data_IF_973861618389
#
_entry.id   IF_973861618389
#
_cell.length_a   1.000
_cell.length_b   1.000
_cell.length_c   1.000
_cell.angle_alpha   90.00
_cell.angle_beta   90.00
_cell.angle_gamma   90.00
#
_symmetry.space_group_name_H-M   'P 1'
#
loop_
_entity.id
_entity.type
_entity.pdbx_description
1 polymer ?
2 branched ?
3 branched ?
4 non-polymer ?
5 non-polymer ?
6 non-polymer ?
7 non-polymer ?
8 non-polymer ?
9 water ?
#
# COMPACT_ATOMS: atom_id res chain seq x y z
N UNK A 1 -21.85 -6.45 13.66
CA UNK A 1 -22.39 -7.15 14.83
C UNK A 1 -21.26 -7.96 15.54
N UNK A 2 -20.61 -8.90 14.83
CA UNK A 2 -19.48 -9.69 15.34
C UNK A 2 -18.12 -9.28 14.67
N UNK A 3 -17.01 -9.51 15.38
CA UNK A 3 -15.67 -9.26 14.82
C UNK A 3 -15.41 -10.21 13.67
N UNK A 4 -14.81 -9.73 12.58
CA UNK A 4 -14.48 -10.63 11.50
C UNK A 4 -13.27 -11.52 11.86
N UNK A 5 -13.35 -12.79 11.47
CA UNK A 5 -12.24 -13.70 11.55
C UNK A 5 -11.81 -14.16 10.16
N UNK A 6 -10.52 -14.40 10.01
CA UNK A 6 -9.87 -14.74 8.76
C UNK A 6 -9.96 -16.23 8.64
N UNK A 7 -11.13 -16.73 8.33
CA UNK A 7 -11.36 -18.16 8.29
C UNK A 7 -11.15 -18.77 6.92
N UNK A 8 -10.98 -18.00 5.85
CA UNK A 8 -10.80 -18.58 4.49
C UNK A 8 -9.37 -18.50 3.96
N UNK A 9 -9.13 -19.31 2.93
CA UNK A 9 -7.87 -19.24 2.14
C UNK A 9 -8.03 -18.29 0.99
N UNK A 10 -6.95 -18.05 0.24
CA UNK A 10 -7.03 -17.32 -1.05
C UNK A 10 -7.70 -18.14 -2.16
N UNK A 11 -8.47 -17.51 -3.03
CA UNK A 11 -8.93 -18.18 -4.24
C UNK A 11 -7.74 -18.37 -5.16
N UNK A 12 -7.87 -19.26 -6.12
CA UNK A 12 -6.86 -19.44 -7.10
C UNK A 12 -6.89 -18.23 -8.00
N UNK A 13 -5.68 -17.74 -8.25
CA UNK A 13 -5.48 -16.57 -9.07
C UNK A 13 -4.99 -17.01 -10.44
N UNK A 14 -5.88 -16.99 -11.42
CA UNK A 14 -5.48 -17.35 -12.77
C UNK A 14 -5.37 -16.17 -13.68
N UNK A 15 -5.90 -15.03 -13.21
CA UNK A 15 -5.63 -13.71 -13.79
C UNK A 15 -6.29 -12.60 -12.92
N UNK A 16 -6.51 -11.42 -13.47
CA UNK A 16 -6.89 -10.22 -12.73
C UNK A 16 -7.86 -9.47 -13.61
N UNK A 17 -8.99 -9.10 -13.02
CA UNK A 17 -10.02 -8.36 -13.72
C UNK A 17 -10.05 -6.96 -13.11
N UNK A 18 -10.54 -6.03 -13.92
CA UNK A 18 -10.71 -4.66 -13.47
C UNK A 18 -11.79 -4.52 -12.35
N UNK A 19 -11.45 -3.75 -11.32
CA UNK A 19 -12.26 -3.58 -10.10
C UNK A 19 -12.72 -2.15 -10.04
N UNK A 20 -11.78 -1.23 -9.98
CA UNK A 20 -12.09 0.17 -9.99
C UNK A 20 -11.00 1.06 -10.54
N UNK A 21 -11.45 2.20 -11.03
CA UNK A 21 -10.59 3.20 -11.65
C UNK A 21 -11.26 4.56 -11.50
N UNK A 22 -10.57 5.55 -11.03
CA UNK A 22 -11.26 6.85 -10.83
C UNK A 22 -11.12 7.92 -11.91
N UNK A 23 -10.07 7.84 -12.73
CA UNK A 23 -9.79 8.83 -13.76
C UNK A 23 -9.73 10.23 -13.17
N UNK A 24 -9.09 10.35 -12.03
CA UNK A 24 -9.17 11.57 -11.26
C UNK A 24 -8.46 12.73 -11.94
N UNK A 25 -7.32 12.47 -12.57
CA UNK A 25 -6.52 13.60 -13.07
C UNK A 25 -7.20 14.11 -14.33
N UNK A 26 -7.75 13.21 -15.17
CA UNK A 26 -8.56 13.60 -16.34
C UNK A 26 -9.70 14.43 -15.91
N UNK A 27 -10.47 13.89 -14.95
CA UNK A 27 -11.70 14.55 -14.54
C UNK A 27 -11.40 15.92 -13.89
N UNK A 28 -10.35 15.90 -13.10
CA UNK A 28 -9.90 17.05 -12.33
C UNK A 28 -9.32 18.18 -13.13
N UNK A 29 -9.00 17.93 -14.40
CA UNK A 29 -8.71 19.02 -15.34
C UNK A 29 -9.79 20.12 -15.37
N UNK A 30 -11.06 19.77 -15.16
CA UNK A 30 -12.09 20.81 -15.15
C UNK A 30 -13.16 20.52 -14.10
N UNK A 31 -12.77 19.97 -12.97
CA UNK A 31 -13.69 19.85 -11.86
C UNK A 31 -12.94 19.91 -10.57
N UNK A 32 -13.65 19.95 -9.43
CA UNK A 32 -13.04 20.23 -8.13
C UNK A 32 -12.54 18.97 -7.41
N UNK A 33 -11.47 18.44 -7.99
CA UNK A 33 -10.84 17.22 -7.56
C UNK A 33 -9.65 17.56 -6.68
N UNK A 34 -9.59 16.94 -5.50
CA UNK A 34 -8.48 17.19 -4.58
C UNK A 34 -7.18 16.63 -5.12
N UNK A 35 -6.12 17.35 -4.86
CA UNK A 35 -4.81 16.77 -5.09
C UNK A 35 -4.56 15.68 -4.05
N UNK A 36 -4.08 14.51 -4.48
CA UNK A 36 -3.81 13.41 -3.54
C UNK A 36 -2.48 12.70 -3.79
N UNK A 37 -2.11 11.81 -2.87
CA UNK A 37 -1.16 10.74 -3.13
C UNK A 37 -1.29 9.71 -2.06
N UNK A 38 -0.53 8.63 -2.20
CA UNK A 38 -0.54 7.52 -1.28
C UNK A 38 -1.96 6.99 -1.11
N UNK A 39 -2.57 6.54 -2.22
CA UNK A 39 -3.90 6.00 -2.15
C UNK A 39 -3.89 4.54 -1.72
N UNK A 40 -5.08 4.08 -1.37
CA UNK A 40 -5.37 2.65 -1.15
C UNK A 40 -6.89 2.39 -1.23
N UNK A 41 -7.30 1.15 -1.00
CA UNK A 41 -8.68 0.70 -1.07
C UNK A 41 -8.90 -0.12 0.21
N UNK A 42 -10.03 0.10 0.88
CA UNK A 42 -10.39 -0.67 2.04
C UNK A 42 -11.88 -0.89 2.04
N UNK A 43 -12.26 -2.08 2.50
CA UNK A 43 -13.64 -2.48 2.56
C UNK A 43 -14.20 -2.46 3.98
N UNK A 44 -15.47 -2.13 4.05
CA UNK A 44 -16.34 -2.25 5.18
C UNK A 44 -17.22 -3.44 4.87
N UNK A 45 -18.04 -3.86 5.83
CA UNK A 45 -18.98 -4.99 5.54
C UNK A 45 -20.04 -4.72 4.43
N UNK A 46 -20.36 -3.46 4.22
CA UNK A 46 -21.33 -3.07 3.21
C UNK A 46 -20.77 -2.24 2.04
N UNK A 47 -19.50 -1.87 2.06
CA UNK A 47 -19.00 -0.90 1.10
C UNK A 47 -17.50 -1.08 0.95
N UNK A 48 -16.98 -0.93 -0.27
CA UNK A 48 -15.54 -0.68 -0.46
C UNK A 48 -15.38 0.76 -0.92
N UNK A 49 -14.35 1.43 -0.39
CA UNK A 49 -14.06 2.82 -0.73
C UNK A 49 -12.60 3.02 -1.07
N UNK A 50 -12.35 4.11 -1.79
CA UNK A 50 -10.99 4.62 -2.01
C UNK A 50 -10.58 5.50 -0.82
N UNK A 51 -9.30 5.43 -0.53
CA UNK A 51 -8.65 6.12 0.55
C UNK A 51 -7.45 6.79 -0.09
N UNK A 52 -7.04 7.90 0.50
CA UNK A 52 -5.80 8.56 0.10
C UNK A 52 -5.52 9.73 1.00
N UNK A 53 -4.31 10.25 0.88
CA UNK A 53 -3.91 11.48 1.59
C UNK A 53 -4.11 12.70 0.71
N UNK A 54 -5.09 13.51 1.09
CA UNK A 54 -5.33 14.81 0.44
C UNK A 54 -4.13 15.71 0.66
N UNK A 55 -3.98 16.69 -0.22
CA UNK A 55 -3.01 17.74 -0.01
C UNK A 55 -3.69 19.07 0.33
N UNK A 56 -5.01 19.04 0.51
CA UNK A 56 -5.67 20.21 0.96
C UNK A 56 -5.77 21.29 -0.10
N UNK A 57 -5.94 20.93 -1.39
CA UNK A 57 -6.15 21.88 -2.45
C UNK A 57 -6.70 21.08 -3.55
N UNK A 58 -7.36 21.74 -4.47
CA UNK A 58 -7.68 21.13 -5.74
C UNK A 58 -6.47 21.21 -6.68
N UNK A 59 -6.51 20.40 -7.72
CA UNK A 59 -5.44 20.33 -8.68
C UNK A 59 -5.30 21.59 -9.54
N UNK A 60 -6.44 22.14 -9.94
CA UNK A 60 -6.48 23.43 -10.66
C UNK A 60 -6.29 24.63 -9.77
N UNK A 61 -6.41 24.40 -8.48
CA UNK A 61 -6.07 25.41 -7.50
C UNK A 61 -4.63 25.82 -7.59
N UNK A 62 -4.41 27.11 -7.48
CA UNK A 62 -3.06 27.66 -7.30
C UNK A 62 -2.26 27.08 -6.13
N UNK A 63 -2.93 26.64 -5.07
CA UNK A 63 -2.27 25.93 -3.94
C UNK A 63 -1.74 24.56 -4.28
N UNK A 64 -2.08 24.02 -5.44
CA UNK A 64 -1.47 22.76 -5.94
C UNK A 64 0.07 22.92 -6.19
N UNK A 65 0.53 24.15 -6.38
CA UNK A 65 1.96 24.48 -6.47
C UNK A 65 2.70 24.06 -5.18
N UNK A 66 3.55 23.05 -5.30
CA UNK A 66 4.40 22.58 -4.22
C UNK A 66 3.93 21.28 -3.60
N UNK A 67 2.94 20.63 -4.20
CA UNK A 67 2.38 19.40 -3.66
C UNK A 67 3.23 18.17 -3.91
N UNK A 68 4.44 18.36 -4.47
CA UNK A 68 5.45 17.28 -4.47
C UNK A 68 5.94 16.90 -3.06
N UNK A 69 5.89 17.87 -2.16
CA UNK A 69 6.25 17.66 -0.77
C UNK A 69 5.27 16.72 -0.12
N UNK A 70 5.78 15.92 0.79
CA UNK A 70 5.05 14.78 1.35
C UNK A 70 4.31 15.11 2.61
N UNK A 71 4.83 16.03 3.39
CA UNK A 71 4.32 16.26 4.71
C UNK A 71 4.04 17.72 4.94
N UNK A 72 2.82 18.07 5.23
CA UNK A 72 2.46 19.41 5.55
C UNK A 72 1.26 19.36 6.49
N UNK A 73 0.88 20.53 7.00
CA UNK A 73 -0.27 20.64 7.89
C UNK A 73 -1.59 20.57 7.11
N UNK A 74 -1.54 20.51 5.77
CA UNK A 74 -2.73 20.59 4.94
C UNK A 74 -3.17 19.24 4.47
N UNK A 75 -2.50 18.18 4.90
CA UNK A 75 -2.87 16.84 4.50
C UNK A 75 -3.81 16.18 5.48
N UNK A 76 -4.48 15.14 5.00
CA UNK A 76 -5.51 14.41 5.73
C UNK A 76 -5.84 13.11 5.02
N UNK A 77 -6.08 12.04 5.78
CA UNK A 77 -6.62 10.79 5.21
C UNK A 77 -8.08 11.03 4.79
N UNK A 78 -8.42 10.81 3.52
CA UNK A 78 -9.82 10.93 3.04
C UNK A 78 -10.30 9.64 2.46
N UNK A 79 -11.61 9.49 2.44
CA UNK A 79 -12.19 8.39 1.72
C UNK A 79 -13.34 8.84 0.90
N UNK A 80 -13.60 8.06 -0.14
CA UNK A 80 -14.66 8.38 -1.05
C UNK A 80 -15.16 7.14 -1.80
N UNK A 81 -16.33 7.25 -2.43
CA UNK A 81 -16.88 6.09 -3.12
C UNK A 81 -16.01 5.51 -4.23
N UNK A 82 -16.14 4.19 -4.36
CA UNK A 82 -15.27 3.41 -5.22
C UNK A 82 -15.44 3.87 -6.64
N UNK A 83 -14.34 4.21 -7.29
CA UNK A 83 -14.26 4.64 -8.74
C UNK A 83 -14.74 6.07 -9.07
N UNK A 84 -15.23 6.78 -8.05
CA UNK A 84 -15.45 8.23 -8.12
C UNK A 84 -14.09 8.92 -7.89
N UNK A 85 -13.89 10.14 -8.35
CA UNK A 85 -12.68 10.86 -7.94
C UNK A 85 -12.86 11.47 -6.56
N UNK A 86 -11.73 11.81 -5.89
CA UNK A 86 -11.74 12.46 -4.60
C UNK A 86 -11.98 13.92 -4.81
N UNK A 87 -13.23 14.32 -4.73
CA UNK A 87 -13.58 15.71 -4.87
C UNK A 87 -13.79 16.40 -3.51
N UNK A 88 -13.77 17.70 -3.60
CA UNK A 88 -14.06 18.50 -2.47
C UNK A 88 -15.42 18.09 -1.82
N UNK A 89 -16.41 17.73 -2.64
CA UNK A 89 -17.77 17.61 -2.19
C UNK A 89 -18.16 16.20 -1.79
N UNK A 90 -17.45 15.19 -2.25
CA UNK A 90 -17.79 13.78 -2.00
C UNK A 90 -16.83 13.07 -1.01
N UNK A 91 -15.78 13.75 -0.57
CA UNK A 91 -14.70 13.11 0.19
C UNK A 91 -14.94 13.30 1.66
N UNK A 92 -14.67 12.29 2.43
CA UNK A 92 -14.89 12.29 3.83
C UNK A 92 -13.55 12.18 4.49
N UNK A 93 -13.30 13.05 5.47
CA UNK A 93 -12.05 13.06 6.19
C UNK A 93 -12.13 12.11 7.35
N UNK A 94 -11.25 11.13 7.31
CA UNK A 94 -11.09 10.15 8.34
C UNK A 94 -10.28 10.68 9.51
N UNK A 95 -9.24 11.45 9.22
CA UNK A 95 -8.38 12.05 10.23
C UNK A 95 -7.27 12.89 9.60
N UNK A 96 -6.59 13.71 10.41
CA UNK A 96 -5.59 14.68 9.95
C UNK A 96 -4.15 14.19 10.08
N UNK A 97 -3.38 14.38 9.02
CA UNK A 97 -2.00 13.90 9.00
C UNK A 97 -1.48 13.51 7.63
N UNK A 98 -0.22 13.04 7.62
CA UNK A 98 0.56 12.82 6.40
C UNK A 98 1.11 11.42 6.24
N UNK A 99 0.59 10.48 7.01
CA UNK A 99 0.85 9.06 6.84
C UNK A 99 -0.26 8.30 7.56
N UNK A 100 -0.75 7.21 6.97
CA UNK A 100 -1.98 6.55 7.47
C UNK A 100 -2.10 5.06 7.25
N UNK A 101 -3.12 4.51 7.87
CA UNK A 101 -3.65 3.19 7.53
C UNK A 101 -5.07 3.18 8.06
N UNK A 102 -5.82 2.15 7.70
CA UNK A 102 -7.22 2.07 8.11
C UNK A 102 -7.74 0.68 7.85
N UNK A 103 -8.50 0.15 8.79
CA UNK A 103 -9.24 -1.09 8.53
C UNK A 103 -10.51 -1.22 9.36
N UNK A 104 -11.39 -2.08 8.87
CA UNK A 104 -12.61 -2.43 9.56
C UNK A 104 -12.42 -3.79 10.24
N UNK A 105 -12.90 -3.92 11.47
CA UNK A 105 -12.74 -5.16 12.27
C UNK A 105 -13.96 -6.04 12.32
N UNK A 106 -14.87 -5.84 11.38
CA UNK A 106 -16.19 -6.45 11.42
C UNK A 106 -17.25 -5.62 12.10
N UNK A 107 -16.92 -4.82 13.10
CA UNK A 107 -17.92 -4.00 13.84
C UNK A 107 -17.78 -2.53 13.45
N UNK A 108 -16.55 -1.98 13.42
CA UNK A 108 -16.38 -0.62 12.95
C UNK A 108 -14.93 -0.41 12.46
N UNK A 109 -14.63 0.82 12.08
CA UNK A 109 -13.37 1.13 11.40
C UNK A 109 -12.40 1.81 12.35
N UNK A 110 -11.15 1.36 12.26
CA UNK A 110 -10.03 2.00 12.89
C UNK A 110 -9.30 2.75 11.80
N UNK A 111 -8.94 4.00 12.06
CA UNK A 111 -8.13 4.76 11.14
C UNK A 111 -7.02 5.41 11.92
N UNK A 112 -5.82 5.42 11.34
CA UNK A 112 -4.63 5.97 12.00
C UNK A 112 -3.99 7.03 11.15
N UNK A 113 -3.79 8.22 11.72
CA UNK A 113 -3.09 9.30 11.03
C UNK A 113 -1.96 9.79 11.89
N UNK A 114 -0.83 10.06 11.24
CA UNK A 114 0.36 10.57 11.88
C UNK A 114 0.56 11.95 11.36
N UNK A 115 0.76 12.90 12.25
CA UNK A 115 1.14 14.26 11.88
C UNK A 115 2.26 14.75 12.76
N UNK A 116 2.81 15.86 12.37
CA UNK A 116 3.79 16.60 13.13
C UNK A 116 5.06 16.95 12.37
N UNK A 117 5.94 17.67 13.05
CA UNK A 117 7.22 17.92 12.45
C UNK A 117 8.07 16.65 12.47
N UNK A 118 9.07 16.64 11.63
CA UNK A 118 9.89 15.47 11.45
C UNK A 118 10.40 14.85 12.74
N UNK A 119 10.77 15.67 13.72
CA UNK A 119 11.31 15.18 14.99
C UNK A 119 10.33 15.11 16.16
N UNK A 120 9.04 15.27 15.91
CA UNK A 120 8.09 15.35 17.01
C UNK A 120 6.71 14.90 16.56
N UNK A 121 6.67 13.89 15.70
CA UNK A 121 5.45 13.41 15.13
C UNK A 121 4.70 12.52 16.17
N UNK A 122 3.40 12.38 15.97
CA UNK A 122 2.52 11.56 16.79
C UNK A 122 1.45 10.90 15.94
N UNK A 123 1.13 9.68 16.28
CA UNK A 123 -0.02 9.00 15.70
C UNK A 123 -1.27 9.18 16.58
N UNK A 124 -2.42 9.37 15.94
CA UNK A 124 -3.74 9.36 16.60
C UNK A 124 -4.57 8.22 16.01
N UNK A 125 -5.11 7.40 16.89
CA UNK A 125 -5.82 6.21 16.52
C UNK A 125 -7.28 6.47 16.77
N UNK A 126 -8.05 6.40 15.70
CA UNK A 126 -9.46 6.70 15.71
C UNK A 126 -10.14 5.35 15.64
N UNK A 127 -11.24 5.24 16.32
CA UNK A 127 -12.04 4.03 16.29
C UNK A 127 -13.50 4.46 16.40
N UNK A 128 -14.34 3.96 15.50
CA UNK A 128 -15.72 4.41 15.44
C UNK A 128 -15.82 5.94 15.29
N UNK A 129 -14.89 6.49 14.50
CA UNK A 129 -14.78 7.93 14.19
C UNK A 129 -14.62 8.82 15.42
N UNK A 130 -13.92 8.31 16.42
CA UNK A 130 -13.51 9.07 17.56
C UNK A 130 -12.07 8.77 17.90
N UNK A 131 -11.32 9.80 18.30
CA UNK A 131 -9.94 9.51 18.72
C UNK A 131 -9.91 8.73 20.02
N UNK A 132 -9.11 7.66 20.07
CA UNK A 132 -9.06 6.82 21.23
C UNK A 132 -7.68 6.75 21.85
N UNK A 133 -6.63 6.72 21.06
CA UNK A 133 -5.28 6.47 21.58
C UNK A 133 -4.32 7.33 20.77
N UNK A 134 -3.25 7.76 21.43
CA UNK A 134 -2.21 8.57 20.80
C UNK A 134 -0.86 7.93 21.16
N UNK A 135 0.04 7.95 20.19
CA UNK A 135 1.41 7.47 20.37
C UNK A 135 2.38 8.52 19.88
N UNK A 136 3.36 8.80 20.74
CA UNK A 136 4.41 9.76 20.40
C UNK A 136 5.55 9.06 19.69
N UNK A 137 6.21 9.82 18.85
CA UNK A 137 7.46 9.39 18.19
C UNK A 137 8.44 8.83 19.23
N UNK A 138 9.05 7.68 18.88
CA UNK A 138 10.04 7.03 19.74
C UNK A 138 11.46 7.23 19.25
N UNK A 139 11.64 7.57 17.99
CA UNK A 139 12.98 7.81 17.44
C UNK A 139 13.16 9.20 16.85
N UNK A 140 12.12 10.06 16.88
CA UNK A 140 12.25 11.48 16.54
C UNK A 140 12.74 11.70 15.12
N UNK A 141 12.30 10.83 14.19
CA UNK A 141 12.61 10.91 12.77
C UNK A 141 11.51 10.30 11.86
N UNK A 142 10.45 11.10 11.63
CA UNK A 142 9.36 10.82 10.74
C UNK A 142 8.71 9.49 11.05
N UNK A 143 8.03 9.45 12.17
CA UNK A 143 7.16 8.31 12.47
C UNK A 143 6.20 8.14 11.30
N UNK A 144 6.12 6.91 10.81
CA UNK A 144 5.37 6.61 9.62
C UNK A 144 4.77 5.22 9.64
N UNK A 145 3.72 5.00 8.87
CA UNK A 145 3.03 3.72 8.89
C UNK A 145 2.79 3.23 7.44
N UNK A 146 1.80 2.38 7.24
CA UNK A 146 1.71 1.48 6.10
C UNK A 146 1.29 2.16 4.79
N UNK A 147 0.45 3.21 4.86
CA UNK A 147 -0.15 3.80 3.64
C UNK A 147 -1.02 2.83 2.83
N UNK A 148 -1.50 1.77 3.46
CA UNK A 148 -2.56 0.94 2.91
C UNK A 148 -3.26 0.25 4.06
N UNK A 149 -4.27 -0.57 3.77
CA UNK A 149 -5.16 -1.04 4.80
C UNK A 149 -4.48 -2.06 5.70
N UNK A 150 -4.80 -2.01 6.97
CA UNK A 150 -4.45 -3.04 7.93
C UNK A 150 -5.46 -4.16 7.81
N UNK A 151 -5.24 -5.22 8.57
CA UNK A 151 -6.13 -6.38 8.59
C UNK A 151 -6.45 -6.75 10.03
N UNK A 152 -7.70 -7.04 10.32
CA UNK A 152 -8.12 -7.50 11.64
C UNK A 152 -8.55 -9.00 11.68
N UNK A 153 -8.38 -9.55 12.87
CA UNK A 153 -8.79 -10.89 13.20
C UNK A 153 -9.27 -10.94 14.65
N UNK A 154 -10.59 -11.18 14.82
CA UNK A 154 -11.29 -11.20 16.11
C UNK A 154 -10.96 -9.94 16.92
N UNK A 155 -11.05 -8.80 16.25
CA UNK A 155 -10.87 -7.54 16.90
C UNK A 155 -9.45 -7.08 16.99
N UNK A 156 -8.47 -7.94 16.71
CA UNK A 156 -7.07 -7.57 16.81
C UNK A 156 -6.59 -7.10 15.45
N UNK A 157 -6.18 -5.84 15.37
CA UNK A 157 -5.71 -5.24 14.12
C UNK A 157 -4.25 -4.82 14.29
N UNK A 158 -3.28 -5.63 13.83
CA UNK A 158 -1.89 -5.22 13.84
C UNK A 158 -1.57 -4.19 12.82
N UNK A 159 -0.60 -3.37 13.16
CA UNK A 159 -0.19 -2.23 12.35
C UNK A 159 1.30 -2.05 12.50
N UNK A 160 1.96 -1.86 11.37
CA UNK A 160 3.38 -1.71 11.38
C UNK A 160 3.72 -0.25 11.23
N UNK A 161 4.52 0.26 12.19
CA UNK A 161 5.10 1.61 12.17
C UNK A 161 6.60 1.57 12.02
N UNK A 162 7.18 2.59 11.41
CA UNK A 162 8.62 2.75 11.43
C UNK A 162 8.96 4.14 11.94
N UNK A 163 10.00 4.27 12.75
CA UNK A 163 10.47 5.59 13.12
C UNK A 163 11.98 5.53 13.06
N UNK A 164 12.63 6.55 12.49
CA UNK A 164 14.08 6.54 12.35
C UNK A 164 14.47 6.84 10.94
N UNK A 165 15.76 6.69 10.66
CA UNK A 165 16.31 6.98 9.33
C UNK A 165 15.70 6.13 8.22
N UNK A 166 15.38 6.76 7.09
CA UNK A 166 15.04 6.06 5.85
C UNK A 166 16.25 5.45 5.11
N UNK A 167 17.47 5.80 5.54
CA UNK A 167 18.73 5.48 4.81
C UNK A 167 19.80 4.81 5.71
N UNK A 168 19.32 4.01 6.66
CA UNK A 168 20.13 3.36 7.67
C UNK A 168 19.18 2.74 8.67
N UNK A 169 19.67 2.03 9.68
CA UNK A 169 18.84 1.39 10.75
C UNK A 169 17.73 2.25 11.37
N UNK A 170 16.54 1.69 11.52
CA UNK A 170 15.42 2.43 12.08
C UNK A 170 14.72 1.57 13.11
N UNK A 171 13.74 2.12 13.80
CA UNK A 171 13.05 1.39 14.85
C UNK A 171 11.61 1.06 14.42
N UNK A 172 11.40 -0.22 14.10
CA UNK A 172 10.15 -0.63 13.53
C UNK A 172 9.43 -1.33 14.66
N UNK A 173 8.15 -1.04 14.76
CA UNK A 173 7.31 -1.69 15.76
C UNK A 173 6.01 -2.17 15.18
N UNK A 174 5.47 -3.20 15.82
CA UNK A 174 4.21 -3.78 15.43
C UNK A 174 3.29 -3.62 16.64
N UNK A 175 2.26 -2.78 16.49
CA UNK A 175 1.31 -2.50 17.51
C UNK A 175 0.12 -3.42 17.27
N UNK A 176 -0.40 -4.02 18.32
CA UNK A 176 -1.59 -4.81 18.19
C UNK A 176 -2.72 -4.02 18.84
N UNK A 177 -3.63 -3.55 18.02
CA UNK A 177 -4.76 -2.77 18.50
C UNK A 177 -6.04 -3.61 18.63
N UNK A 178 -6.87 -3.23 19.58
CA UNK A 178 -8.24 -3.73 19.65
C UNK A 178 -9.15 -2.64 20.14
N UNK A 179 -10.16 -2.33 19.33
CA UNK A 179 -11.08 -1.23 19.63
C UNK A 179 -10.28 0.05 19.81
N UNK A 180 -9.21 0.20 19.03
CA UNK A 180 -8.37 1.37 19.14
C UNK A 180 -7.41 1.50 20.31
N UNK A 181 -7.27 0.45 21.11
CA UNK A 181 -6.48 0.48 22.32
C UNK A 181 -5.37 -0.48 22.12
N UNK A 182 -4.21 -0.15 22.63
CA UNK A 182 -3.03 -0.97 22.42
C UNK A 182 -3.07 -2.15 23.35
N UNK A 183 -3.12 -3.33 22.79
CA UNK A 183 -3.01 -4.54 23.54
C UNK A 183 -1.57 -4.88 23.86
N UNK A 184 -0.69 -4.61 22.91
CA UNK A 184 0.71 -5.04 22.97
C UNK A 184 1.48 -4.37 21.84
N UNK A 185 2.77 -4.14 22.03
CA UNK A 185 3.59 -3.94 20.86
C UNK A 185 4.91 -4.68 20.99
N UNK A 186 5.54 -4.93 19.85
CA UNK A 186 6.80 -5.61 19.71
C UNK A 186 7.75 -4.82 18.80
N UNK A 187 9.06 -4.84 19.08
CA UNK A 187 10.01 -4.37 18.06
C UNK A 187 10.10 -5.42 16.97
N UNK A 188 10.47 -5.00 15.79
CA UNK A 188 10.65 -5.93 14.69
C UNK A 188 11.70 -7.01 14.99
N UNK A 189 11.43 -8.20 14.44
CA UNK A 189 12.16 -9.44 14.68
C UNK A 189 12.37 -10.11 13.32
N UNK A 190 13.09 -11.23 13.32
CA UNK A 190 13.60 -11.87 12.09
C UNK A 190 14.68 -11.09 11.36
N UNK A 191 14.79 -11.36 10.05
CA UNK A 191 15.94 -10.99 9.25
C UNK A 191 15.72 -9.84 8.31
N UNK A 192 14.55 -9.23 8.28
CA UNK A 192 14.41 -7.98 7.51
C UNK A 192 15.22 -6.83 8.17
N UNK A 193 16.08 -6.15 7.42
CA UNK A 193 16.98 -5.09 7.97
C UNK A 193 16.35 -3.69 7.99
N UNK A 194 15.33 -3.49 7.18
CA UNK A 194 14.66 -2.22 7.13
C UNK A 194 13.25 -2.37 6.59
N UNK A 195 12.31 -1.64 7.21
CA UNK A 195 10.86 -1.76 6.91
C UNK A 195 10.20 -0.40 6.72
N UNK A 196 9.40 -0.29 5.66
CA UNK A 196 8.61 0.89 5.32
C UNK A 196 7.34 0.38 4.60
N UNK A 197 6.20 1.02 4.86
CA UNK A 197 5.02 0.86 4.00
C UNK A 197 4.58 -0.60 3.73
N UNK A 198 4.28 -1.30 4.78
CA UNK A 198 3.73 -2.63 4.65
C UNK A 198 2.33 -2.71 4.00
N UNK A 199 2.24 -3.57 2.98
CA UNK A 199 1.01 -3.98 2.33
C UNK A 199 0.61 -5.37 2.85
N UNK A 200 -0.57 -5.45 3.47
CA UNK A 200 -1.00 -6.61 4.26
C UNK A 200 -2.26 -7.27 3.70
N UNK A 201 -2.36 -8.57 3.94
CA UNK A 201 -3.58 -9.31 3.69
C UNK A 201 -3.63 -10.44 4.66
N UNK A 202 -4.81 -11.04 4.74
CA UNK A 202 -5.14 -11.98 5.78
C UNK A 202 -5.76 -13.22 5.18
N UNK A 203 -5.33 -14.37 5.66
CA UNK A 203 -5.95 -15.62 5.31
C UNK A 203 -5.63 -16.67 6.38
N UNK A 204 -6.64 -17.46 6.77
CA UNK A 204 -6.49 -18.63 7.63
C UNK A 204 -5.71 -18.23 8.91
N UNK A 205 -6.24 -17.21 9.58
CA UNK A 205 -5.71 -16.65 10.83
C UNK A 205 -4.25 -16.18 10.81
N UNK A 206 -3.76 -15.74 9.67
CA UNK A 206 -2.43 -15.24 9.52
C UNK A 206 -2.45 -13.99 8.65
N UNK A 207 -1.66 -13.00 9.03
CA UNK A 207 -1.58 -11.78 8.31
C UNK A 207 -0.17 -11.69 7.68
N UNK A 208 -0.15 -11.50 6.37
CA UNK A 208 1.10 -11.47 5.59
C UNK A 208 1.26 -10.05 5.12
N UNK A 209 2.40 -9.43 5.46
CA UNK A 209 2.77 -8.09 4.93
C UNK A 209 4.02 -8.07 4.05
N UNK A 210 3.89 -7.52 2.85
CA UNK A 210 5.00 -7.25 1.94
C UNK A 210 5.36 -5.75 1.99
N UNK A 211 6.63 -5.46 2.28
CA UNK A 211 7.06 -4.12 2.61
C UNK A 211 8.16 -3.63 1.66
N UNK A 212 8.71 -2.47 1.96
CA UNK A 212 9.77 -1.86 1.22
C UNK A 212 10.96 -1.72 2.16
N UNK A 213 12.11 -2.30 1.77
CA UNK A 213 13.42 -2.06 2.44
C UNK A 213 14.03 -0.86 1.79
N UNK A 214 13.80 0.32 2.29
CA UNK A 214 14.34 1.50 1.62
C UNK A 214 15.88 1.60 1.72
N UNK A 215 16.47 0.95 2.72
CA UNK A 215 17.89 1.11 3.00
C UNK A 215 18.74 0.34 2.00
N UNK A 216 18.61 -0.98 1.99
CA UNK A 216 19.52 -1.83 1.20
C UNK A 216 18.91 -2.71 0.10
N UNK A 217 17.69 -3.18 0.30
CA UNK A 217 17.14 -4.32 -0.43
C UNK A 217 16.26 -3.98 -1.65
N UNK A 218 16.58 -4.62 -2.79
CA UNK A 218 15.73 -4.58 -3.96
C UNK A 218 14.83 -5.83 -4.03
N UNK A 219 15.04 -6.81 -3.16
CA UNK A 219 13.99 -7.79 -2.85
C UNK A 219 13.15 -7.18 -1.74
N UNK A 220 11.92 -7.64 -1.55
CA UNK A 220 11.07 -7.04 -0.53
C UNK A 220 11.07 -7.84 0.73
N UNK A 221 11.12 -7.16 1.86
CA UNK A 221 10.85 -7.84 3.12
C UNK A 221 9.39 -8.21 3.26
N UNK A 222 9.20 -9.31 3.99
CA UNK A 222 7.92 -9.84 4.30
C UNK A 222 7.87 -10.04 5.78
N UNK A 223 6.76 -9.65 6.38
CA UNK A 223 6.43 -9.86 7.78
C UNK A 223 5.21 -10.72 7.88
N UNK A 224 5.28 -11.82 8.62
CA UNK A 224 4.15 -12.67 8.84
C UNK A 224 3.72 -12.60 10.29
N UNK A 225 2.45 -12.23 10.50
CA UNK A 225 1.92 -11.94 11.82
C UNK A 225 0.84 -12.95 12.16
N UNK A 226 0.90 -13.41 13.41
CA UNK A 226 -0.08 -14.29 13.97
C UNK A 226 -0.89 -13.40 14.92
N UNK A 227 -2.14 -13.07 14.55
CA UNK A 227 -2.87 -12.10 15.33
C UNK A 227 -3.54 -12.66 16.57
N UNK A 228 -3.43 -13.96 16.79
CA UNK A 228 -4.01 -14.61 17.98
C UNK A 228 -2.93 -14.59 19.06
N UNK A 229 -1.76 -15.12 18.72
CA UNK A 229 -0.64 -15.10 19.67
C UNK A 229 0.08 -13.74 19.75
N UNK A 230 -0.31 -12.83 18.85
CA UNK A 230 0.33 -11.53 18.72
C UNK A 230 1.83 -11.61 18.63
N UNK A 231 2.29 -12.44 17.72
CA UNK A 231 3.72 -12.63 17.46
C UNK A 231 3.93 -12.53 15.98
N UNK A 232 5.18 -12.37 15.61
CA UNK A 232 5.54 -12.22 14.21
C UNK A 232 6.96 -12.68 13.89
N UNK A 233 7.22 -12.80 12.59
CA UNK A 233 8.57 -13.00 12.08
C UNK A 233 8.73 -12.19 10.80
N UNK A 234 9.99 -12.13 10.33
CA UNK A 234 10.30 -11.52 9.07
C UNK A 234 11.40 -12.21 8.29
N UNK A 235 11.40 -11.95 6.99
CA UNK A 235 12.38 -12.42 6.06
C UNK A 235 12.30 -11.62 4.78
N UNK A 236 12.91 -12.10 3.70
CA UNK A 236 12.73 -11.47 2.39
C UNK A 236 12.08 -12.47 1.46
N UNK A 237 11.54 -11.94 0.38
CA UNK A 237 11.11 -12.74 -0.74
C UNK A 237 12.40 -13.33 -1.34
N UNK A 238 12.50 -14.67 -1.30
CA UNK A 238 13.67 -15.40 -1.83
C UNK A 238 13.85 -15.22 -3.35
N UNK A 239 12.77 -14.98 -4.08
CA UNK A 239 12.81 -15.08 -5.52
C UNK A 239 13.75 -14.09 -6.16
N UNK A 240 14.43 -14.48 -7.25
CA UNK A 240 15.22 -13.56 -8.03
C UNK A 240 14.39 -12.67 -8.93
N UNK A 241 13.07 -12.79 -8.89
CA UNK A 241 12.25 -11.78 -9.53
C UNK A 241 12.17 -10.63 -8.53
N UNK A 242 12.93 -9.58 -8.79
CA UNK A 242 13.08 -8.50 -7.80
C UNK A 242 11.97 -7.45 -7.99
N UNK A 243 11.33 -7.00 -6.90
CA UNK A 243 10.08 -6.25 -7.04
C UNK A 243 10.06 -4.81 -6.47
N UNK A 244 11.17 -4.32 -5.92
CA UNK A 244 11.31 -2.92 -5.58
C UNK A 244 11.64 -2.09 -6.83
N UNK A 245 11.74 -0.79 -6.66
CA UNK A 245 12.07 0.16 -7.73
C UNK A 245 12.63 1.43 -7.06
N UNK A 246 13.79 1.95 -7.49
CA UNK A 246 14.66 1.30 -8.47
C UNK A 246 15.25 -0.01 -7.97
N UNK A 247 15.73 -0.80 -8.94
CA UNK A 247 16.36 -2.09 -8.68
C UNK A 247 17.41 -2.47 -9.76
N UNK A 248 18.25 -3.46 -9.47
CA UNK A 248 19.13 -4.02 -10.50
C UNK A 248 18.38 -5.01 -11.38
N UNK A 249 19.01 -5.48 -12.43
CA UNK A 249 18.39 -6.53 -13.22
C UNK A 249 18.20 -7.81 -12.44
N UNK A 250 17.29 -8.64 -12.93
CA UNK A 250 16.96 -9.86 -12.20
C UNK A 250 18.13 -10.77 -12.28
N UNK A 251 18.53 -11.37 -11.16
CA UNK A 251 19.53 -12.40 -11.16
C UNK A 251 18.91 -13.75 -11.37
N UNK A 252 19.71 -14.78 -11.19
CA UNK A 252 19.27 -16.14 -11.28
C UNK A 252 18.96 -16.68 -9.93
N UNK A 253 19.47 -16.04 -8.88
CA UNK A 253 19.22 -16.54 -7.54
C UNK A 253 19.15 -15.37 -6.55
N UNK A 254 18.18 -15.42 -5.64
CA UNK A 254 17.96 -14.32 -4.72
C UNK A 254 18.41 -14.63 -3.32
N UNK A 255 17.89 -13.85 -2.39
CA UNK A 255 18.19 -13.98 -1.01
C UNK A 255 16.93 -14.06 -0.17
N UNK A 256 17.02 -14.95 0.82
CA UNK A 256 15.96 -15.22 1.76
C UNK A 256 16.07 -14.41 3.02
N UNK A 257 17.30 -14.15 3.47
CA UNK A 257 17.50 -13.54 4.78
C UNK A 257 18.38 -12.35 4.79
N UNK A 258 18.53 -11.75 3.63
CA UNK A 258 19.40 -10.59 3.49
C UNK A 258 18.90 -9.73 2.35
N UNK A 259 19.17 -8.44 2.42
CA UNK A 259 18.82 -7.59 1.30
C UNK A 259 19.60 -7.97 0.04
N UNK A 260 18.95 -7.99 -1.11
CA UNK A 260 19.63 -8.15 -2.37
C UNK A 260 20.16 -6.80 -2.78
N UNK A 261 21.49 -6.66 -3.00
CA UNK A 261 22.07 -5.32 -3.19
C UNK A 261 22.03 -4.77 -4.61
N UNK A 262 22.61 -3.59 -4.79
CA UNK A 262 22.68 -2.96 -6.10
C UNK A 262 21.96 -1.66 -6.16
N UNK A 263 21.06 -1.44 -5.22
CA UNK A 263 20.47 -0.12 -5.06
C UNK A 263 20.33 0.24 -3.60
N UNK A 264 20.70 1.48 -3.26
CA UNK A 264 20.58 1.99 -1.91
C UNK A 264 19.65 3.16 -1.81
N UNK A 265 19.10 3.30 -0.62
CA UNK A 265 18.37 4.47 -0.20
C UNK A 265 17.26 4.89 -1.12
N UNK A 266 16.46 3.92 -1.54
CA UNK A 266 15.35 4.20 -2.38
C UNK A 266 14.46 3.02 -2.49
N UNK A 267 13.26 3.26 -3.02
CA UNK A 267 12.27 2.21 -3.14
C UNK A 267 10.89 2.74 -3.45
N UNK A 268 9.92 1.85 -3.38
CA UNK A 268 8.53 2.16 -3.60
C UNK A 268 7.66 1.12 -2.87
N UNK A 269 6.49 1.57 -2.40
CA UNK A 269 5.57 0.68 -1.75
C UNK A 269 5.03 -0.27 -2.79
N UNK A 270 4.98 -1.53 -2.42
CA UNK A 270 4.50 -2.59 -3.30
C UNK A 270 3.92 -3.73 -2.47
N UNK A 271 3.65 -4.84 -3.15
CA UNK A 271 2.91 -5.90 -2.52
C UNK A 271 3.12 -7.20 -3.24
N UNK A 272 2.70 -8.25 -2.55
CA UNK A 272 2.57 -9.54 -3.19
C UNK A 272 1.54 -10.33 -2.46
N UNK A 273 1.18 -11.44 -3.10
CA UNK A 273 0.37 -12.52 -2.49
C UNK A 273 1.18 -13.77 -2.51
N UNK A 274 1.37 -14.40 -1.37
CA UNK A 274 2.38 -15.43 -1.21
C UNK A 274 1.68 -16.66 -0.72
N UNK A 275 1.40 -17.60 -1.63
CA UNK A 275 0.51 -18.74 -1.36
C UNK A 275 0.87 -20.00 -2.17
N UNK A 276 2.06 -20.51 -1.87
CA UNK A 276 2.71 -21.55 -2.63
C UNK A 276 2.70 -21.30 -4.11
N UNK A 277 2.11 -22.23 -4.84
CA UNK A 277 2.06 -22.12 -6.28
C UNK A 277 1.18 -20.94 -6.68
N UNK A 278 0.20 -20.63 -5.85
CA UNK A 278 -0.72 -19.51 -6.09
C UNK A 278 -0.10 -18.17 -5.64
N UNK A 279 1.10 -17.89 -6.06
CA UNK A 279 1.83 -16.75 -5.60
C UNK A 279 2.00 -15.82 -6.75
N UNK A 280 1.65 -14.55 -6.54
CA UNK A 280 1.82 -13.53 -7.53
C UNK A 280 2.51 -12.26 -6.95
N UNK A 281 3.45 -11.69 -7.71
CA UNK A 281 4.17 -10.52 -7.31
C UNK A 281 3.83 -9.40 -8.26
N UNK A 282 3.78 -8.19 -7.73
CA UNK A 282 3.71 -6.96 -8.46
C UNK A 282 5.06 -6.24 -8.55
N UNK A 283 5.24 -5.54 -9.64
CA UNK A 283 6.38 -4.67 -9.81
C UNK A 283 6.16 -3.74 -10.99
N UNK A 284 6.90 -2.64 -10.91
CA UNK A 284 7.06 -1.72 -12.00
C UNK A 284 7.79 -2.47 -13.09
N UNK A 285 7.56 -2.08 -14.32
CA UNK A 285 8.27 -2.71 -15.42
C UNK A 285 9.70 -2.14 -15.52
N UNK A 286 9.84 -0.82 -15.38
CA UNK A 286 11.15 -0.18 -15.39
C UNK A 286 11.91 -0.56 -14.11
N UNK A 287 13.21 -0.81 -14.27
CA UNK A 287 14.08 -1.01 -13.11
C UNK A 287 14.60 0.31 -12.62
N UNK A 288 14.35 1.36 -13.38
CA UNK A 288 14.91 2.69 -13.11
C UNK A 288 13.92 3.70 -12.53
N UNK A 289 12.69 3.71 -13.00
CA UNK A 289 11.70 4.68 -12.55
C UNK A 289 10.34 4.02 -12.35
N UNK A 290 9.44 4.75 -11.73
CA UNK A 290 8.09 4.26 -11.45
C UNK A 290 7.24 4.33 -12.68
N UNK A 291 7.50 3.43 -13.59
CA UNK A 291 6.71 3.30 -14.78
C UNK A 291 6.41 1.86 -15.08
N UNK A 292 5.20 1.66 -15.63
CA UNK A 292 4.66 0.33 -15.85
C UNK A 292 4.28 -0.41 -14.58
N UNK A 293 3.47 -1.44 -14.77
CA UNK A 293 3.19 -2.36 -13.68
C UNK A 293 2.80 -3.70 -14.24
N UNK A 294 3.32 -4.74 -13.65
CA UNK A 294 2.95 -6.07 -14.08
C UNK A 294 2.72 -6.95 -12.85
N UNK A 295 1.92 -7.99 -13.08
CA UNK A 295 1.81 -9.06 -12.17
C UNK A 295 2.52 -10.25 -12.78
N UNK A 296 3.27 -10.98 -11.98
CA UNK A 296 3.94 -12.17 -12.35
C UNK A 296 3.60 -13.25 -11.36
N UNK A 297 3.34 -14.42 -11.87
CA UNK A 297 3.08 -15.57 -11.07
C UNK A 297 4.42 -16.28 -10.90
N UNK A 298 4.84 -16.43 -9.65
CA UNK A 298 6.14 -16.91 -9.34
C UNK A 298 5.96 -17.95 -8.26
N UNK A 299 5.82 -19.22 -8.64
CA UNK A 299 5.49 -20.21 -7.66
C UNK A 299 6.52 -20.29 -6.55
N UNK A 300 6.05 -20.32 -5.32
CA UNK A 300 6.90 -20.36 -4.17
C UNK A 300 7.93 -19.29 -4.05
N UNK A 301 7.62 -18.10 -4.56
CA UNK A 301 8.50 -16.95 -4.47
C UNK A 301 9.07 -16.71 -3.08
N UNK A 302 8.25 -16.89 -2.05
CA UNK A 302 8.71 -16.62 -0.70
C UNK A 302 9.86 -17.54 -0.27
N UNK A 303 9.79 -18.80 -0.70
CA UNK A 303 10.66 -19.87 -0.18
C UNK A 303 11.73 -20.44 -1.12
N UNK A 304 11.68 -20.11 -2.41
CA UNK A 304 12.49 -20.72 -3.47
C UNK A 304 13.31 -19.62 -4.12
N UNK A 305 14.60 -19.66 -3.81
CA UNK A 305 15.52 -18.66 -4.28
C UNK A 305 15.88 -18.69 -5.74
N UNK A 306 15.34 -19.64 -6.49
CA UNK A 306 15.55 -19.73 -7.93
C UNK A 306 14.26 -19.53 -8.76
N UNK A 307 13.15 -19.26 -8.07
CA UNK A 307 11.82 -19.24 -8.70
C UNK A 307 11.67 -18.09 -9.72
N UNK A 308 11.04 -18.42 -10.84
CA UNK A 308 10.87 -17.51 -11.97
C UNK A 308 9.40 -17.53 -12.46
N UNK A 309 9.04 -16.58 -13.35
CA UNK A 309 7.65 -16.50 -13.76
C UNK A 309 7.18 -17.65 -14.62
N UNK A 310 5.97 -18.11 -14.32
CA UNK A 310 5.21 -19.07 -15.13
C UNK A 310 3.98 -18.46 -15.84
N UNK A 311 3.61 -17.22 -15.46
CA UNK A 311 2.52 -16.50 -16.11
C UNK A 311 2.60 -15.07 -15.68
N UNK A 312 2.01 -14.18 -16.46
CA UNK A 312 1.93 -12.81 -16.03
C UNK A 312 0.80 -12.03 -16.63
N UNK A 313 0.65 -10.81 -16.17
CA UNK A 313 -0.30 -9.91 -16.76
C UNK A 313 0.25 -8.50 -16.68
N UNK A 314 0.20 -7.80 -17.80
CA UNK A 314 0.48 -6.38 -17.85
C UNK A 314 -0.70 -5.57 -17.27
N UNK A 315 -0.40 -4.64 -16.39
CA UNK A 315 -1.43 -3.77 -15.81
C UNK A 315 -1.31 -2.33 -16.34
N UNK A 316 -0.07 -1.85 -16.41
CA UNK A 316 0.23 -0.53 -16.92
C UNK A 316 1.45 -0.65 -17.82
N UNK A 317 1.39 -0.08 -19.02
CA UNK A 317 2.53 -0.22 -19.98
C UNK A 317 3.71 0.57 -19.48
N UNK A 318 4.90 0.22 -19.94
CA UNK A 318 6.11 0.90 -19.52
C UNK A 318 6.25 2.35 -19.97
N UNK A 319 5.45 2.75 -20.94
CA UNK A 319 5.30 4.13 -21.37
C UNK A 319 4.27 4.98 -20.55
N UNK A 320 3.76 4.44 -19.45
CA UNK A 320 2.81 5.18 -18.58
C UNK A 320 3.29 5.18 -17.13
N UNK A 321 2.99 6.24 -16.40
CA UNK A 321 3.49 6.34 -15.03
C UNK A 321 2.71 5.43 -14.02
N UNK A 322 3.44 4.85 -13.06
CA UNK A 322 2.86 4.07 -11.97
C UNK A 322 3.23 4.75 -10.65
N UNK A 323 3.53 3.98 -9.62
CA UNK A 323 3.59 4.49 -8.28
C UNK A 323 3.48 3.37 -7.25
N UNK A 324 3.06 3.78 -6.07
CA UNK A 324 2.74 2.87 -4.99
C UNK A 324 1.72 1.84 -5.42
N UNK A 325 1.84 0.65 -4.88
CA UNK A 325 0.81 -0.35 -5.07
C UNK A 325 0.61 -1.06 -3.77
N UNK A 326 -0.56 -1.66 -3.61
CA UNK A 326 -0.91 -2.28 -2.33
C UNK A 326 -2.05 -3.26 -2.43
N UNK A 327 -2.23 -3.98 -1.34
CA UNK A 327 -3.15 -5.10 -1.34
C UNK A 327 -4.37 -4.75 -0.44
N UNK A 328 -5.53 -5.25 -0.83
CA UNK A 328 -6.71 -5.28 0.02
C UNK A 328 -7.52 -6.48 -0.42
N UNK A 329 -8.45 -6.90 0.42
CA UNK A 329 -9.45 -7.86 0.06
C UNK A 329 -10.76 -7.45 0.69
N UNK A 330 -11.84 -7.83 0.03
CA UNK A 330 -13.15 -7.77 0.61
C UNK A 330 -13.36 -9.05 1.43
N UNK A 331 -13.07 -8.95 2.72
CA UNK A 331 -13.25 -10.03 3.72
C UNK A 331 -14.71 -10.38 4.00
N UNK A 332 -15.67 -9.58 3.52
CA UNK A 332 -17.10 -9.76 3.78
C UNK A 332 -17.92 -10.25 2.56
N UNK A 333 -17.24 -10.55 1.43
CA UNK A 333 -17.88 -11.18 0.26
C UNK A 333 -18.42 -12.57 0.57
N UNK A 334 -19.30 -13.06 -0.27
CA UNK A 334 -19.84 -14.39 -0.09
C UNK A 334 -18.88 -15.37 -0.78
N UNK A 335 -18.87 -16.63 -0.39
CA UNK A 335 -18.06 -17.62 -1.09
C UNK A 335 -17.05 -18.28 -0.20
N UNK A 336 -16.30 -19.18 -0.78
CA UNK A 336 -15.52 -20.12 0.00
C UNK A 336 -14.11 -19.59 0.25
N UNK A 337 -13.70 -18.56 -0.46
CA UNK A 337 -12.30 -18.13 -0.38
C UNK A 337 -12.26 -16.63 -0.47
N UNK A 338 -11.13 -16.03 -0.11
CA UNK A 338 -10.96 -14.58 -0.25
C UNK A 338 -10.36 -14.22 -1.61
N UNK A 339 -10.91 -13.21 -2.27
CA UNK A 339 -10.43 -12.82 -3.59
C UNK A 339 -9.31 -11.78 -3.45
N UNK A 340 -8.09 -12.14 -3.83
CA UNK A 340 -6.98 -11.21 -3.75
C UNK A 340 -7.29 -9.99 -4.62
N UNK A 341 -7.03 -8.79 -4.08
CA UNK A 341 -7.08 -7.56 -4.90
C UNK A 341 -5.85 -6.69 -4.67
N UNK A 342 -5.64 -5.73 -5.57
CA UNK A 342 -4.67 -4.65 -5.37
C UNK A 342 -5.07 -3.37 -6.10
N UNK A 343 -4.36 -2.30 -5.75
CA UNK A 343 -4.47 -1.06 -6.45
C UNK A 343 -3.05 -0.69 -6.87
N UNK A 344 -2.94 0.13 -7.92
CA UNK A 344 -1.70 0.82 -8.32
C UNK A 344 -2.03 2.33 -8.43
N UNK A 345 -1.27 3.14 -7.73
CA UNK A 345 -1.27 4.60 -7.81
C UNK A 345 -0.56 4.98 -9.12
N UNK A 346 -1.19 5.87 -9.90
CA UNK A 346 -0.68 6.36 -11.18
C UNK A 346 -0.27 7.81 -10.94
N UNK A 347 1.00 8.01 -10.60
CA UNK A 347 1.45 9.34 -10.28
C UNK A 347 1.59 10.17 -11.55
N UNK A 348 1.09 11.41 -11.47
CA UNK A 348 1.24 12.40 -12.52
C UNK A 348 1.80 13.66 -11.96
N UNK A 349 2.53 14.41 -12.79
CA UNK A 349 3.21 15.63 -12.39
C UNK A 349 4.63 15.38 -11.91
N UNK A 350 5.05 16.16 -10.93
CA UNK A 350 6.45 16.21 -10.54
C UNK A 350 6.82 14.96 -9.77
N UNK A 351 8.08 14.56 -9.81
CA UNK A 351 9.18 15.21 -10.56
C UNK A 351 9.27 14.91 -12.05
N UNK A 352 8.67 13.80 -12.51
CA UNK A 352 8.89 13.36 -13.85
C UNK A 352 8.28 14.27 -14.88
N UNK A 353 7.10 14.82 -14.58
CA UNK A 353 6.41 15.73 -15.50
C UNK A 353 6.44 17.14 -14.95
N UNK A 354 7.60 17.76 -15.01
CA UNK A 354 7.81 19.05 -14.34
C UNK A 354 7.34 20.33 -15.07
N UNK A 355 6.67 20.22 -16.21
CA UNK A 355 6.01 21.40 -16.80
C UNK A 355 4.76 21.87 -16.00
N UNK A 356 4.30 21.04 -15.07
CA UNK A 356 3.32 21.47 -14.09
C UNK A 356 3.99 21.61 -12.73
N UNK A 357 3.37 22.39 -11.85
CA UNK A 357 3.94 22.64 -10.52
C UNK A 357 3.45 21.70 -9.42
N UNK A 358 2.64 20.70 -9.82
CA UNK A 358 1.95 19.80 -8.87
C UNK A 358 2.36 18.36 -9.06
N UNK A 359 1.94 17.56 -8.09
CA UNK A 359 1.99 16.14 -8.14
C UNK A 359 0.66 15.64 -7.67
N UNK A 360 0.03 14.78 -8.43
CA UNK A 360 -1.14 14.08 -7.97
C UNK A 360 -1.13 12.64 -8.51
N UNK A 361 -2.25 11.94 -8.40
CA UNK A 361 -2.37 10.60 -8.97
C UNK A 361 -3.82 10.23 -9.27
N UNK A 362 -4.00 9.16 -10.03
CA UNK A 362 -5.26 8.48 -10.08
C UNK A 362 -5.01 7.08 -9.62
N UNK A 363 -6.05 6.25 -9.62
CA UNK A 363 -5.98 4.87 -9.09
C UNK A 363 -6.56 3.92 -10.12
N UNK A 364 -5.93 2.79 -10.24
CA UNK A 364 -6.51 1.66 -10.88
C UNK A 364 -6.48 0.54 -9.86
N UNK A 365 -7.42 -0.34 -9.95
CA UNK A 365 -7.56 -1.40 -8.98
C UNK A 365 -8.04 -2.70 -9.64
N UNK A 366 -7.50 -3.86 -9.23
CA UNK A 366 -7.85 -5.14 -9.84
C UNK A 366 -8.15 -6.18 -8.78
N UNK A 367 -8.89 -7.24 -9.14
CA UNK A 367 -9.05 -8.40 -8.30
C UNK A 367 -8.83 -9.67 -9.12
N UNK A 368 -8.59 -10.77 -8.43
CA UNK A 368 -8.26 -12.01 -9.05
C UNK A 368 -9.49 -12.71 -9.57
N UNK A 369 -9.30 -13.37 -10.72
CA UNK A 369 -10.26 -14.29 -11.31
C UNK A 369 -9.71 -15.73 -11.35
N UNK A 370 -10.63 -16.70 -11.29
CA UNK A 370 -10.26 -18.12 -11.53
C UNK A 370 -10.27 -18.48 -13.00
N UNK A 371 -10.84 -17.58 -13.83
CA UNK A 371 -10.66 -17.64 -15.28
C UNK A 371 -9.32 -17.08 -15.74
N UNK A 372 -8.96 -17.37 -17.00
CA UNK A 372 -7.80 -16.80 -17.68
C UNK A 372 -8.31 -15.72 -18.57
N UNK A 373 -8.30 -14.50 -18.08
CA UNK A 373 -8.94 -13.39 -18.76
C UNK A 373 -7.92 -12.71 -19.63
N UNK A 374 -8.42 -12.08 -20.68
CA UNK A 374 -7.59 -11.26 -21.52
C UNK A 374 -7.12 -10.04 -20.73
N UNK A 375 -5.97 -9.52 -21.07
CA UNK A 375 -5.45 -8.34 -20.45
C UNK A 375 -5.58 -7.08 -21.34
N UNK A 376 -5.80 -5.96 -20.67
CA UNK A 376 -5.64 -4.62 -21.21
C UNK A 376 -4.60 -3.89 -20.34
N UNK A 377 -4.29 -2.65 -20.72
CA UNK A 377 -3.51 -1.76 -19.87
C UNK A 377 -4.36 -0.60 -19.45
N UNK A 378 -4.02 -0.06 -18.30
CA UNK A 378 -4.89 0.81 -17.56
C UNK A 378 -4.13 2.08 -17.10
N UNK A 379 -3.88 3.00 -18.03
CA UNK A 379 -3.12 4.19 -17.75
C UNK A 379 -4.01 5.27 -17.16
N UNK A 380 -3.38 6.26 -16.56
CA UNK A 380 -4.07 7.35 -15.97
C UNK A 380 -5.00 8.02 -16.98
N UNK A 381 -4.49 8.28 -18.19
CA UNK A 381 -5.25 8.82 -19.30
C UNK A 381 -5.33 10.33 -19.44
N UNK A 382 -4.66 11.06 -18.55
CA UNK A 382 -4.63 12.53 -18.67
C UNK A 382 -3.52 13.01 -19.59
N UNK A 383 -3.67 14.22 -20.14
CA UNK A 383 -2.77 14.86 -21.09
C UNK A 383 -2.29 16.10 -20.34
N UNK A 384 -1.06 16.03 -19.80
CA UNK A 384 -0.33 17.14 -19.22
C UNK A 384 -0.48 18.43 -20.03
N UNK A 385 -0.32 18.34 -21.34
CA UNK A 385 -0.51 19.49 -22.24
C UNK A 385 -1.78 20.33 -21.88
N UNK A 386 -2.87 19.65 -21.51
CA UNK A 386 -4.09 20.35 -21.11
C UNK A 386 -4.01 21.18 -19.80
N UNK A 387 -3.04 20.88 -18.96
CA UNK A 387 -2.83 21.58 -17.72
C UNK A 387 -1.88 22.76 -17.87
N UNK A 388 -1.33 22.99 -19.05
CA UNK A 388 -0.47 24.15 -19.29
C UNK A 388 -1.33 25.30 -19.86
#
# INVERSE_FOLDING_TARGET
RDFNNLTKGLCTINSWHIYGKDNAVRIGEDSDVLVTREPYVSCDPDECRFYALSQGTTIRGKHSNGTIHDRSQYRALISWPLSSPPTVYNSRVECIGWSSTSCHDGKTRMSICISGPNNNASAVIWYNRRPVTEINTWARNILRTQESECVCHNGVCPVVFTDGSATGPAETRIYYFKEGKILKWEPLAGTAKHIEECSCYGERAEITCTCRDNWQGSNRPVIRIDPVAMTHTSQYICSPVLTDNPRPNDPTVGKCNDPYPGNNNNGVKGFSYLDGVNTWLGRTISIASRSGYEMLKVPNALTDDKSKPTQGQTIVLNTDWSGYSGSFMDYWAEGECYRACFYVELIRGRPKEDKVWWTSNSIVSMCSSTEFLGQWDWPDGAKIEYFL
#
